data_IF_195535122368
#
_entry.id   IF_195535122368
#
_cell.length_a   1.000
_cell.length_b   1.000
_cell.length_c   1.000
_cell.angle_alpha   90.00
_cell.angle_beta   90.00
_cell.angle_gamma   90.00
#
_symmetry.space_group_name_H-M   'P 1'
#
loop_
_entity.id
_entity.type
_entity.pdbx_description
1 polymer ?
#
# COMPACT_ATOMS: atom_id res chain seq x y z
N UNK A 1 -5.30 6.99 17.21
CA UNK A 1 -6.29 5.77 16.02
C UNK A 1 -7.41 6.56 15.61
N UNK A 2 -7.90 7.14 14.57
CA UNK A 2 -8.26 7.54 13.94
C UNK A 2 -9.47 6.61 13.78
N UNK A 3 -10.06 6.75 12.26
CA UNK A 3 -10.93 5.77 11.68
C UNK A 3 -11.30 4.87 12.09
N UNK A 4 -10.17 3.55 12.27
CA UNK A 4 -10.51 2.59 12.68
C UNK A 4 -10.89 1.95 13.94
N UNK A 5 -10.86 2.99 14.80
CA UNK A 5 -10.87 2.94 16.41
C UNK A 5 -12.34 2.00 16.98
N UNK A 6 -13.24 2.84 15.71
CA UNK A 6 -14.95 2.45 16.19
C UNK A 6 -15.26 0.77 15.52
N UNK A 7 -13.96 0.37 14.56
CA UNK A 7 -14.14 -0.86 14.06
C UNK A 7 -14.36 -2.25 15.32
N UNK A 8 -15.41 -2.29 15.33
CA UNK A 8 -15.38 -3.90 16.47
C UNK A 8 -15.19 -5.34 15.81
N UNK A 9 -15.77 -6.12 16.62
CA UNK A 9 -15.79 -8.07 15.88
C UNK A 9 -14.33 -8.34 15.86
N UNK A 10 -14.57 -9.24 14.72
CA UNK A 10 -13.46 -9.78 14.68
C UNK A 10 -12.56 -8.84 13.39
N UNK A 11 -13.23 -8.24 12.02
CA UNK A 11 -12.24 -6.84 11.55
C UNK A 11 -12.00 -6.24 12.61
N UNK A 12 -12.32 -5.76 13.51
CA UNK A 12 -11.54 -4.55 14.41
C UNK A 12 -10.40 -5.35 15.35
N UNK A 13 -10.08 -6.89 15.42
CA UNK A 13 -9.26 -8.05 16.23
C UNK A 13 -8.48 -7.68 14.99
N UNK A 14 -8.47 -8.23 13.82
CA UNK A 14 -7.49 -7.85 12.32
C UNK A 14 -7.02 -6.85 12.49
N UNK A 15 -7.25 -5.65 12.36
CA UNK A 15 -7.00 -3.97 12.34
C UNK A 15 -6.28 -3.95 13.51
N UNK A 16 -6.22 -4.38 14.86
CA UNK A 16 -5.31 -4.05 15.64
C UNK A 16 -4.30 -4.54 15.77
N UNK A 17 -4.29 -5.62 15.46
CA UNK A 17 -3.22 -7.13 14.84
C UNK A 17 -2.66 -6.43 13.72
N UNK A 18 -2.91 -5.88 12.76
CA UNK A 18 -2.07 -4.79 12.00
C UNK A 18 -1.48 -3.91 12.09
N UNK A 19 -2.00 -2.72 12.77
CA UNK A 19 -1.82 -2.04 13.24
C UNK A 19 -0.62 -1.82 14.66
N UNK A 20 -0.86 -2.95 15.18
CA UNK A 20 0.39 -3.52 16.11
C UNK A 20 1.95 -3.62 15.76
N UNK A 21 1.81 -4.30 14.81
CA UNK A 21 2.90 -4.08 13.38
C UNK A 21 3.29 -3.07 13.02
N UNK A 22 2.48 -1.91 12.95
CA UNK A 22 3.47 -0.38 12.43
C UNK A 22 3.60 0.01 13.91
N UNK A 23 3.22 0.01 14.85
CA UNK A 23 3.98 0.25 16.36
C UNK A 23 5.39 0.39 16.20
N UNK A 24 5.62 -0.65 15.85
CA UNK A 24 6.50 -1.73 16.16
C UNK A 24 8.19 -1.49 14.95
N UNK A 25 7.70 -0.81 14.31
CA UNK A 25 8.04 -1.04 12.49
C UNK A 25 8.41 0.41 12.15
N UNK A 26 9.75 1.46 12.49
CA UNK A 26 9.99 2.88 11.48
C UNK A 26 9.64 2.38 10.29
N UNK A 27 9.99 1.67 9.76
CA UNK A 27 9.96 1.77 8.12
C UNK A 27 9.02 2.46 7.17
N UNK A 28 9.11 3.35 6.69
CA UNK A 28 8.21 3.61 5.96
C UNK A 28 7.31 2.83 5.11
N UNK A 29 7.78 2.12 4.68
CA UNK A 29 6.96 0.67 3.99
C UNK A 29 6.59 0.21 4.41
N UNK A 30 6.91 -0.16 5.74
CA UNK A 30 6.04 -1.16 6.55
C UNK A 30 4.81 -0.31 7.13
N UNK A 31 5.02 0.72 7.48
CA UNK A 31 3.90 1.76 7.81
C UNK A 31 2.87 1.34 6.88
N UNK A 32 2.87 2.14 5.53
CA UNK A 32 2.19 2.13 4.48
C UNK A 32 1.68 0.93 4.33
N UNK A 33 1.99 -0.11 3.98
CA UNK A 33 1.52 -1.41 4.51
C UNK A 33 0.65 -1.89 5.35
N UNK A 34 0.74 -1.41 6.48
CA UNK A 34 -0.10 -1.93 7.46
C UNK A 34 -1.60 -1.16 7.55
N UNK A 35 -1.08 0.33 6.69
CA UNK A 35 -2.46 1.56 6.59
C UNK A 35 -3.32 0.81 5.77
N UNK A 36 -2.79 0.29 4.58
CA UNK A 36 -3.20 -0.32 3.46
C UNK A 36 -4.46 -1.95 3.78
N UNK A 37 -3.43 -3.04 4.45
CA UNK A 37 -4.36 -3.76 4.86
C UNK A 37 -4.98 -3.33 5.79
N UNK A 38 -4.87 -2.51 6.89
CA UNK A 38 -6.17 -2.48 7.63
C UNK A 38 -7.12 -1.77 6.87
N UNK A 39 -6.89 -0.64 5.74
CA UNK A 39 -8.26 -0.06 5.21
C UNK A 39 -9.11 -1.42 4.17
N UNK A 40 -8.55 -2.58 3.80
CA UNK A 40 -9.03 -3.19 3.16
C UNK A 40 -9.98 -3.91 4.11
N UNK A 41 -9.29 -4.46 4.88
CA UNK A 41 -10.13 -5.00 6.48
C UNK A 41 -11.42 -4.26 7.14
N UNK A 42 -11.34 -3.02 7.14
CA UNK A 42 -12.46 -1.79 7.29
C UNK A 42 -13.54 -2.02 6.43
N UNK A 43 -12.92 -1.83 5.06
CA UNK A 43 -13.87 -2.33 4.23
C UNK A 43 -14.79 -3.66 4.04
N UNK A 44 -13.83 -4.19 4.70
CA UNK A 44 -14.26 -5.91 4.75
C UNK A 44 -13.97 -6.58 3.80
N UNK A 45 -12.87 -6.26 2.79
CA UNK A 45 -12.18 -6.77 1.58
C UNK A 45 -11.33 -8.03 2.68
N UNK A 46 -10.65 -9.09 1.78
CA UNK A 46 -9.36 -9.66 1.81
C UNK A 46 -8.52 -8.75 1.59
N UNK A 47 -7.31 -8.64 2.29
CA UNK A 47 -6.22 -8.00 1.84
C UNK A 47 -5.33 -8.61 1.03
N UNK A 48 -5.18 -10.18 1.32
CA UNK A 48 -4.36 -10.96 0.47
C UNK A 48 -5.19 -10.85 -0.73
N UNK A 49 -6.29 -10.62 -1.24
CA UNK A 49 -6.51 -10.35 -2.70
C UNK A 49 -6.35 -9.00 -3.45
N UNK A 50 -5.61 -8.25 -2.40
CA UNK A 50 -5.15 -6.68 -3.06
C UNK A 50 -4.12 -6.74 -2.86
N UNK A 51 -3.22 -6.65 -1.84
CA UNK A 51 -2.02 -6.79 -1.50
C UNK A 51 -0.96 -7.66 -1.80
N UNK A 52 -0.76 -7.99 -2.90
CA UNK A 52 0.57 -8.53 -3.13
C UNK A 52 1.82 -8.31 -3.54
N UNK A 53 2.27 -9.02 -2.66
CA UNK A 53 4.02 -8.82 -2.94
C UNK A 53 4.79 -9.51 -4.25
N UNK A 54 4.97 -8.83 -5.36
CA UNK A 54 5.99 -8.98 -6.30
C UNK A 54 7.13 -8.59 -6.07
N UNK A 55 8.24 -9.59 -6.54
CA UNK A 55 9.71 -9.22 -6.67
C UNK A 55 10.11 -9.31 -8.48
N UNK A 56 10.47 -8.20 -8.57
CA UNK A 56 10.83 -8.23 -10.08
C UNK A 56 12.11 -8.03 -10.11
N UNK A 57 12.33 -9.02 -10.84
CA UNK A 57 13.89 -9.12 -11.61
C UNK A 57 14.13 -8.28 -13.04
N UNK A 58 12.86 -7.52 -13.58
CA UNK A 58 13.19 -6.63 -14.66
C UNK A 58 12.07 -6.36 -14.92
N UNK A 59 11.75 -5.27 -15.75
CA UNK A 59 10.27 -4.53 -16.34
C UNK A 59 9.53 -5.51 -16.89
N UNK A 60 9.93 -6.63 -17.32
CA UNK A 60 9.02 -8.11 -18.22
C UNK A 60 8.42 -8.98 -17.09
N UNK A 61 8.76 -8.69 -15.80
CA UNK A 61 7.90 -9.50 -14.70
C UNK A 61 7.06 -8.91 -14.20
N UNK A 62 6.66 -7.92 -14.32
CA UNK A 62 5.05 -6.82 -14.28
C UNK A 62 4.12 -7.44 -14.68
N UNK A 63 3.31 -8.42 -14.18
CA UNK A 63 2.63 -9.87 -14.85
C UNK A 63 1.00 -9.16 -15.49
N UNK A 64 0.64 -9.61 -16.45
CA UNK A 64 -0.33 -9.02 -17.19
C UNK A 64 -1.71 -8.55 -15.96
N UNK A 65 -2.10 -9.10 -15.11
CA UNK A 65 -3.00 -9.19 -14.20
C UNK A 65 -2.64 -7.89 -13.75
N UNK A 66 -2.03 -7.12 -13.14
CA UNK A 66 -1.83 -5.99 -13.15
C UNK A 66 -2.99 -5.12 -14.32
N UNK A 67 -2.79 -5.46 -15.61
CA UNK A 67 -3.80 -4.29 -16.00
C UNK A 67 -5.35 -4.87 -16.19
N UNK A 68 -5.46 -6.08 -15.55
CA UNK A 68 -7.02 -6.01 -15.01
C UNK A 68 -7.31 -5.71 -13.68
N UNK A 69 -6.06 -5.23 -12.76
CA UNK A 69 -6.64 -4.89 -11.50
C UNK A 69 -7.14 -3.29 -11.30
N UNK A 70 -8.18 -3.18 -10.92
CA UNK A 70 -9.38 -1.78 -11.02
C UNK A 70 -8.27 -0.82 -9.44
N UNK A 71 -7.52 -1.18 -9.14
CA UNK A 71 -6.69 -0.73 -7.96
C UNK A 71 -5.54 -1.50 -7.63
N UNK A 72 -4.28 -1.10 -7.66
CA UNK A 72 -3.15 -1.97 -6.96
C UNK A 72 -1.96 -0.76 -6.59
N UNK A 73 -1.38 -1.14 -5.47
CA UNK A 73 0.03 -0.57 -4.78
C UNK A 73 0.95 -1.22 -4.73
N UNK A 74 1.80 -0.88 -5.49
CA UNK A 74 3.09 -2.01 -5.83
C UNK A 74 4.71 -1.33 -5.13
N UNK A 75 5.29 -1.94 -4.86
CA UNK A 75 6.60 -1.45 -3.98
C UNK A 75 7.85 -2.32 -5.03
N UNK A 76 8.26 -1.30 -5.69
CA UNK A 76 9.31 -1.62 -6.47
C UNK A 76 10.32 -1.69 -5.96
N UNK A 77 11.64 -2.43 -5.67
CA UNK A 77 12.58 -2.63 -5.21
C UNK A 77 13.36 -2.91 -6.38
N UNK A 78 14.08 -2.11 -6.68
CA UNK A 78 15.81 -2.25 -7.69
C UNK A 78 17.05 -2.79 -6.74
N UNK A 79 17.31 -4.10 -7.71
CA UNK A 79 18.91 -3.84 -6.91
C UNK A 79 19.55 -3.51 -7.42
N UNK A 80 20.75 -2.89 -6.70
CA UNK A 80 21.89 -2.06 -7.49
C UNK A 80 21.63 -1.00 -7.43
N UNK A 81 20.59 0.36 -7.27
CA UNK A 81 19.96 1.49 -7.30
C UNK A 81 20.52 2.04 -5.99
N UNK A 82 21.38 2.79 -5.75
CA UNK A 82 20.97 3.82 -4.67
C UNK A 82 20.06 4.53 -4.26
N UNK A 83 19.58 4.33 -3.11
CA UNK A 83 17.97 4.81 -2.52
C UNK A 83 17.78 6.12 -3.33
N UNK A 84 16.79 6.68 -4.16
CA UNK A 84 16.35 8.04 -4.64
C UNK A 84 15.62 8.61 -3.88
N UNK A 85 16.37 9.83 -3.49
CA UNK A 85 15.96 10.50 -2.25
C UNK A 85 13.87 10.76 -2.59
N UNK A 86 13.47 10.41 -1.51
CA UNK A 86 11.99 10.25 -1.43
C UNK A 86 11.17 11.51 -2.15
N UNK A 87 10.52 11.04 -3.09
CA UNK A 87 9.45 12.12 -3.42
C UNK A 87 9.24 13.19 -2.60
N UNK A 88 9.50 14.55 -2.50
CA UNK A 88 9.15 15.20 -1.39
C UNK A 88 8.06 15.91 -1.59
N UNK A 89 7.58 16.11 -2.99
CA UNK A 89 6.15 16.58 -3.50
C UNK A 89 5.44 15.68 -4.07
N UNK A 90 4.10 15.78 -3.17
CA UNK A 90 2.98 15.24 -4.33
C UNK A 90 2.10 16.17 -4.67
N UNK A 91 3.00 16.60 -5.88
CA UNK A 91 2.29 17.58 -6.72
C UNK A 91 0.89 16.90 -7.85
N UNK A 92 -0.04 17.14 -7.30
CA UNK A 92 -1.58 17.37 -7.96
C UNK A 92 -1.49 18.43 -9.25
N UNK A 93 -0.58 17.83 -10.01
CA UNK A 93 -0.75 18.81 -11.59
C UNK A 93 -2.32 18.24 -11.83
N UNK A 94 -3.42 18.99 -11.10
CA UNK A 94 -4.76 18.99 -11.95
C UNK A 94 -4.15 19.93 -13.33
N UNK A 95 -5.09 18.83 -14.49
CA UNK A 95 -4.98 19.49 -15.42
C UNK A 95 -5.70 21.03 -15.97
N UNK A 96 -5.45 21.79 -16.92
CA UNK A 96 -5.57 22.89 -17.05
C UNK A 96 -5.08 23.16 -18.66
N UNK A 97 -5.45 22.23 -19.94
CA UNK A 97 -4.46 22.32 -21.24
C UNK A 97 -5.75 23.33 -21.82
N UNK A 98 -5.33 24.25 -22.09
CA UNK A 98 -5.92 25.02 -23.25
C UNK A 98 -6.95 25.87 -23.25
N UNK A 99 -7.44 26.72 -24.27
CA UNK A 99 -6.32 27.41 -25.21
C UNK A 99 -6.01 28.92 -24.48
#
# INVERSE_FOLDING_TARGET
MGVYAKKGGVAGRKIRSIMARMSQNETINIKCECLLRSLCVYLNEDPEHLVKEYKATGEEDFPGEMAEMAMAIFVITHKGVEPREPIKHWNLHGGGGGP
#
